data_IF_185684261152
#
_entry.id   IF_185684261152
#
_cell.length_a   1.000
_cell.length_b   1.000
_cell.length_c   1.000
_cell.angle_alpha   90.00
_cell.angle_beta   90.00
_cell.angle_gamma   90.00
#
_symmetry.space_group_name_H-M   'P 1'
#
loop_
_entity.id
_entity.type
_entity.pdbx_description
1 polymer ?
#
# COMPACT_ATOMS: atom_id res chain seq x y z
N UNK A 1 4.05 11.68 2.87
CA UNK A 1 3.65 12.19 1.59
C UNK A 1 3.46 13.47 1.92
N UNK A 2 3.43 14.55 1.14
CA UNK A 2 3.25 15.91 1.18
C UNK A 2 2.27 16.56 0.02
N UNK A 3 1.60 17.08 0.78
CA UNK A 3 0.02 17.71 -0.06
C UNK A 3 0.00 18.85 0.33
N UNK A 4 -0.42 20.22 -0.75
CA UNK A 4 -0.69 21.58 -0.68
C UNK A 4 -2.04 21.79 -1.07
N UNK A 5 -3.03 22.61 -0.56
CA UNK A 5 -4.18 23.03 -1.40
C UNK A 5 -5.09 23.84 -1.15
N UNK A 6 -5.75 24.71 -1.49
CA UNK A 6 -6.40 26.22 -1.16
C UNK A 6 -7.80 25.74 -0.38
N UNK A 7 -7.91 24.36 -0.99
CA UNK A 7 -8.96 23.69 0.21
C UNK A 7 -8.51 22.83 1.46
N UNK A 8 -9.78 23.28 2.45
CA UNK A 8 -9.75 21.79 3.76
C UNK A 8 -9.89 20.06 3.24
N UNK A 9 -8.67 20.43 3.79
CA UNK A 9 -8.19 18.79 2.97
C UNK A 9 -8.33 17.68 4.43
N UNK A 10 -7.99 18.28 5.63
CA UNK A 10 -7.10 17.86 6.98
C UNK A 10 -9.03 16.96 6.87
N UNK A 11 -8.17 15.74 7.77
CA UNK A 11 -9.34 14.52 8.47
C UNK A 11 -10.23 14.22 7.42
N UNK A 12 -10.61 14.42 6.30
CA UNK A 12 -11.11 14.23 5.10
C UNK A 12 -10.36 13.01 4.14
N UNK A 13 -10.63 11.55 4.04
CA UNK A 13 -10.88 11.06 2.40
C UNK A 13 -10.22 11.45 1.58
N UNK A 14 -8.91 11.32 0.96
CA UNK A 14 -8.92 11.79 -0.54
C UNK A 14 -7.66 10.11 -0.90
N UNK A 15 -8.93 9.65 -2.08
CA UNK A 15 -8.73 8.60 -2.72
C UNK A 15 -8.24 9.01 -4.49
N UNK A 16 -7.80 10.16 -4.66
CA UNK A 16 -7.21 10.41 -5.88
C UNK A 16 -6.19 10.48 -5.84
N UNK A 17 -5.30 10.41 -7.32
CA UNK A 17 -4.20 9.82 -8.11
C UNK A 17 -4.34 8.27 -7.92
N UNK A 18 -3.26 7.92 -8.85
CA UNK A 18 -3.15 6.25 -8.89
C UNK A 18 -1.58 6.22 -10.18
N UNK A 19 -0.86 5.92 -9.35
CA UNK A 19 0.40 5.53 -9.76
C UNK A 19 0.61 4.11 -10.06
N UNK A 20 0.88 3.81 -11.64
CA UNK A 20 1.08 1.95 -11.84
C UNK A 20 2.02 1.74 -12.21
N UNK A 21 2.93 1.64 -11.45
CA UNK A 21 4.21 0.72 -11.75
C UNK A 21 4.43 -0.72 -12.33
N UNK A 22 4.65 -0.75 -13.73
CA UNK A 22 4.97 -2.32 -14.12
C UNK A 22 5.56 -3.10 -14.07
N UNK A 23 6.10 -4.09 -13.69
CA UNK A 23 6.50 -5.52 -14.49
C UNK A 23 5.71 -6.61 -13.93
N UNK A 24 5.46 -7.84 -14.38
CA UNK A 24 4.65 -9.10 -14.61
C UNK A 24 5.16 -10.06 -14.08
N UNK A 25 4.33 -10.82 -12.85
CA UNK A 25 4.62 -11.56 -11.97
C UNK A 25 3.62 -12.93 -12.50
N UNK A 26 4.39 -14.27 -11.86
CA UNK A 26 4.14 -15.02 -12.30
C UNK A 26 2.26 -14.95 -11.48
N UNK A 27 1.05 -15.82 -12.16
CA UNK A 27 0.02 -15.71 -11.22
C UNK A 27 -0.55 -16.64 -10.06
N UNK A 28 0.32 -17.32 -9.56
CA UNK A 28 0.25 -18.08 -8.40
C UNK A 28 0.62 -17.33 -7.19
N UNK A 29 1.10 -16.08 -7.36
CA UNK A 29 1.27 -15.24 -6.19
C UNK A 29 0.46 -14.68 -5.84
N UNK A 30 -0.59 -13.84 -6.58
CA UNK A 30 -1.62 -12.94 -6.29
C UNK A 30 -2.12 -13.41 -4.69
N UNK A 31 -2.86 -14.37 -4.37
CA UNK A 31 -2.97 -14.76 -2.92
C UNK A 31 -2.31 -13.94 -2.13
N UNK A 32 -0.92 -14.75 -2.36
CA UNK A 32 0.22 -14.38 -1.13
C UNK A 32 0.46 -13.39 -1.06
N UNK A 33 0.69 -11.99 -2.10
CA UNK A 33 0.26 -10.86 -2.18
C UNK A 33 -0.35 -10.29 -1.56
N UNK A 34 -1.69 -10.97 -1.76
CA UNK A 34 -3.12 -10.10 -0.78
C UNK A 34 -2.85 -10.30 0.60
N UNK A 35 -2.81 -11.53 1.14
CA UNK A 35 -2.28 -11.80 2.55
C UNK A 35 -1.44 -10.85 3.27
N UNK A 36 -0.27 -10.73 2.48
CA UNK A 36 0.91 -9.45 2.59
C UNK A 36 0.34 -8.20 2.83
N UNK A 37 -0.35 -7.76 1.99
CA UNK A 37 -1.29 -6.50 2.18
C UNK A 37 -1.97 -6.11 3.03
N UNK A 38 -3.17 -7.06 3.17
CA UNK A 38 -3.54 -7.35 4.22
C UNK A 38 -2.99 -6.91 5.87
N UNK A 39 -1.87 -8.08 6.23
CA UNK A 39 -1.51 -7.98 7.09
C UNK A 39 -0.43 -6.27 7.49
N UNK A 40 -0.22 -5.54 6.67
CA UNK A 40 0.57 -4.57 6.36
C UNK A 40 -0.80 -3.47 6.56
N UNK A 41 -1.70 -3.45 6.38
CA UNK A 41 -2.99 -2.78 6.38
C UNK A 41 -3.50 -2.78 7.55
N UNK A 42 -3.49 -4.13 8.35
CA UNK A 42 -3.68 -4.34 9.83
C UNK A 42 -3.06 -4.14 10.48
N UNK A 43 -1.07 -4.04 10.57
CA UNK A 43 -0.61 -3.72 11.14
C UNK A 43 -0.23 -1.51 11.20
N UNK A 44 -0.29 -1.18 10.22
CA UNK A 44 -0.44 0.44 10.05
C UNK A 44 -1.90 0.51 10.70
N UNK A 45 -2.62 0.36 10.68
CA UNK A 45 -4.01 0.91 11.22
C UNK A 45 -4.39 0.55 13.00
N UNK A 46 -3.25 0.08 13.72
CA UNK A 46 -3.06 -0.30 14.50
C UNK A 46 -1.80 -0.22 15.39
N UNK A 47 -1.22 0.94 14.32
CA UNK A 47 0.11 1.76 14.76
C UNK A 47 -0.12 3.27 14.83
N UNK A 48 0.29 3.47 16.16
CA UNK A 48 0.29 5.55 16.60
C UNK A 48 0.37 6.39 15.65
N UNK A 49 1.41 5.77 14.26
CA UNK A 49 1.50 6.84 13.20
C UNK A 49 1.01 6.20 11.87
N UNK A 50 -0.23 5.32 11.94
CA UNK A 50 -0.68 5.12 10.81
C UNK A 50 0.25 4.44 9.85
N UNK A 51 1.37 3.95 10.16
CA UNK A 51 2.33 3.18 9.43
C UNK A 51 2.64 2.38 9.72
N UNK A 52 3.38 1.36 8.20
CA UNK A 52 3.83 0.11 8.52
C UNK A 52 4.84 -0.29 7.38
N UNK A 53 6.25 -0.79 7.84
CA UNK A 53 7.04 -1.48 6.55
C UNK A 53 7.45 -2.96 6.88
N UNK A 54 6.47 -3.63 6.12
CA UNK A 54 7.55 -5.43 6.27
C UNK A 54 7.91 -5.83 5.16
N UNK A 55 8.74 -7.40 5.24
CA UNK A 55 8.92 -7.97 4.06
C UNK A 55 8.40 -9.57 4.04
N UNK A 56 8.03 -9.69 3.00
CA UNK A 56 7.60 -11.27 2.81
C UNK A 56 8.53 -11.94 1.63
N UNK A 57 9.18 -13.23 2.09
CA UNK A 57 9.49 -13.90 1.40
C UNK A 57 9.08 -15.66 0.82
N UNK A 58 8.33 -15.43 -0.31
CA UNK A 58 7.78 -16.38 -0.13
C UNK A 58 8.37 -17.82 -0.57
N UNK A 59 7.83 -18.69 -0.08
CA UNK A 59 8.62 -19.92 0.02
C UNK A 59 8.66 -20.64 -1.64
N UNK A 60 9.95 -21.22 -1.78
CA UNK A 60 10.44 -21.48 -3.32
C UNK A 60 10.75 -20.19 -4.12
N UNK A 61 10.56 -19.05 -3.71
CA UNK A 61 11.28 -17.77 -4.27
C UNK A 61 12.46 -17.53 -4.27
N UNK A 62 13.11 -16.90 -4.83
CA UNK A 62 14.76 -16.28 -4.83
C UNK A 62 14.78 -15.06 -4.37
N UNK A 63 13.29 -14.10 -4.62
CA UNK A 63 13.19 -12.78 -4.25
C UNK A 63 12.50 -12.76 -3.33
N UNK A 64 12.31 -11.32 -2.66
CA UNK A 64 11.62 -10.74 -1.38
C UNK A 64 10.82 -9.52 -1.83
N UNK A 65 9.33 -9.71 -1.31
CA UNK A 65 8.70 -8.83 -1.62
C UNK A 65 8.71 -7.56 0.24
N UNK A 66 9.04 -6.26 -0.60
CA UNK A 66 9.05 -5.34 0.71
C UNK A 66 7.77 -4.27 0.69
N UNK A 67 7.18 -4.09 1.38
CA UNK A 67 6.02 -3.59 1.45
C UNK A 67 5.88 -2.30 2.59
N UNK A 68 4.91 -1.20 2.27
CA UNK A 68 4.75 0.19 3.12
C UNK A 68 3.28 0.02 3.18
N UNK A 69 2.46 0.46 4.22
CA UNK A 69 1.17 0.91 4.32
C UNK A 69 1.34 1.87 5.29
N UNK A 70 0.78 3.51 4.85
CA UNK A 70 0.96 4.49 5.50
C UNK A 70 -0.02 5.82 5.02
N UNK A 71 -0.72 5.99 6.08
CA UNK A 71 -2.06 7.09 6.10
C UNK A 71 -1.26 8.48 6.46
N UNK A 72 -2.12 9.31 6.03
CA UNK A 72 -1.76 10.70 6.43
C UNK A 72 -2.25 10.96 8.38
N UNK A 73 -1.73 11.60 9.08
CA UNK A 73 -1.82 11.50 10.59
C UNK A 73 -2.53 12.33 11.01
N UNK A 74 -3.56 12.92 10.43
CA UNK A 74 -4.76 13.54 10.08
C UNK A 74 -6.36 12.66 10.25
N UNK A 75 -5.94 11.30 9.79
CA UNK A 75 -7.01 10.52 9.55
C UNK A 75 -7.21 10.14 10.95
N UNK A 76 -8.41 9.48 11.47
CA UNK A 76 -8.97 7.96 12.09
C UNK A 76 -8.17 6.75 11.62
N UNK A 77 -8.19 5.92 12.82
CA UNK A 77 -7.70 4.43 12.09
C UNK A 77 -8.86 3.82 11.09
N UNK A 78 -10.13 4.25 11.13
CA UNK A 78 -11.32 3.84 10.55
C UNK A 78 -11.25 4.56 9.41
N UNK A 79 -10.58 5.81 9.19
CA UNK A 79 -10.68 6.71 7.97
C UNK A 79 -9.30 5.83 6.93
N UNK A 80 -8.66 5.62 8.08
CA UNK A 80 -6.97 4.66 7.42
C UNK A 80 -7.45 3.62 6.81
N UNK A 81 -7.97 2.65 7.46
CA UNK A 81 -8.59 1.48 7.15
C UNK A 81 -9.43 1.32 6.13
N UNK A 82 -10.47 2.38 5.47
CA UNK A 82 -11.19 2.56 4.34
C UNK A 82 -10.23 2.76 2.84
N UNK A 83 -8.95 3.91 3.65
CA UNK A 83 -8.42 4.74 2.28
C UNK A 83 -7.64 3.19 2.07
N UNK A 84 -6.51 2.48 2.93
CA UNK A 84 -5.88 1.60 2.04
C UNK A 84 -6.68 0.47 2.15
N UNK A 85 -7.75 0.34 2.27
CA UNK A 85 -8.56 -1.44 1.72
C UNK A 85 -8.75 -0.49 0.10
N UNK A 86 -9.61 0.63 0.39
CA UNK A 86 -9.77 1.14 -1.18
C UNK A 86 -8.54 0.97 -2.01
N UNK A 87 -7.38 1.26 -1.79
CA UNK A 87 -5.75 1.39 -2.77
C UNK A 87 -6.24 -0.62 -2.93
N UNK A 88 -5.81 -0.97 -1.91
CA UNK A 88 -6.23 -2.96 -2.03
C UNK A 88 -6.58 -3.53 -3.07
N UNK A 89 -8.66 -2.64 -3.56
CA UNK A 89 -9.25 -3.40 -4.46
C UNK A 89 -8.94 -2.66 -5.90
N UNK A 90 -7.99 -1.95 -5.49
CA UNK A 90 -7.88 -0.93 -7.35
C UNK A 90 -6.67 -2.42 -7.91
N UNK A 91 -5.93 -2.92 -6.76
CA UNK A 91 -4.49 -3.69 -7.10
C UNK A 91 -4.64 -5.03 -8.03
N UNK A 92 -6.19 -6.15 -7.99
CA UNK A 92 -7.16 -6.97 -8.85
C UNK A 92 -7.43 -6.50 -10.16
N UNK A 93 -7.24 -4.82 -10.05
CA UNK A 93 -8.09 -4.37 -11.48
C UNK A 93 -7.25 -3.97 -12.50
N UNK A 94 -6.51 -3.25 -11.77
CA UNK A 94 -5.61 -2.44 -12.60
C UNK A 94 -3.72 -3.47 -12.60
N UNK A 95 -3.50 -3.99 -11.88
CA UNK A 95 -2.10 -4.56 -11.53
C UNK A 95 -1.68 -6.35 -11.13
N UNK A 96 -3.31 -7.00 -11.30
CA UNK A 96 -3.13 -8.15 -11.02
C UNK A 96 -1.35 -9.10 -11.11
N UNK A 97 -1.07 -9.90 -9.96
CA UNK A 97 0.63 -9.99 -10.39
C UNK A 97 1.26 -9.32 -11.05
N UNK A 98 1.67 -7.74 -10.50
CA UNK A 98 2.71 -7.07 -11.03
C UNK A 98 3.98 -7.39 -9.54
N UNK A 99 4.59 -7.35 -10.40
CA UNK A 99 5.75 -7.09 -8.71
C UNK A 99 6.40 -5.84 -8.09
N UNK A 100 5.63 -4.43 -8.57
CA UNK A 100 5.85 -3.75 -8.15
C UNK A 100 4.49 -2.91 -8.24
N UNK A 101 4.10 -2.60 -7.49
CA UNK A 101 2.83 -1.51 -6.92
C UNK A 101 3.18 -0.50 -6.55
N UNK A 102 2.57 0.94 -6.65
CA UNK A 102 2.26 1.74 -5.95
C UNK A 102 1.17 2.70 -5.78
N UNK A 103 -0.24 2.18 -5.06
CA UNK A 103 -1.18 3.02 -4.93
C UNK A 103 -0.81 4.36 -3.99
N UNK A 104 -0.62 5.22 -4.47
CA UNK A 104 -0.58 6.54 -3.68
C UNK A 104 -1.41 7.70 -3.88
N UNK A 105 -2.66 7.58 -2.97
CA UNK A 105 -3.76 8.46 -2.52
C UNK A 105 -3.48 9.36 -2.32
N UNK A 106 -4.34 10.78 -1.92
CA UNK A 106 -4.15 11.93 -1.80
C UNK A 106 -4.43 11.78 -0.17
N UNK A 107 -4.95 10.83 0.68
CA UNK A 107 -4.75 10.52 2.03
C UNK A 107 -4.01 9.03 2.26
N UNK A 108 -3.44 8.60 1.64
CA UNK A 108 -2.82 6.69 1.86
C UNK A 108 -2.01 6.51 1.10
N UNK A 109 -1.22 5.77 1.48
CA UNK A 109 -0.13 5.06 0.43
C UNK A 109 0.23 3.73 0.62
N UNK A 110 -0.16 2.67 -0.88
CA UNK A 110 0.31 1.56 -0.34
C UNK A 110 1.08 0.95 -1.81
N UNK A 111 2.31 0.63 -1.27
CA UNK A 111 3.07 -0.03 -2.08
C UNK A 111 3.90 -1.37 -1.62
N UNK A 112 3.94 -1.93 -2.53
CA UNK A 112 4.79 -3.34 -2.32
C UNK A 112 5.94 -3.21 -4.06
N UNK A 113 7.29 -4.02 -3.35
CA UNK A 113 8.29 -4.36 -4.55
C UNK A 113 8.99 -5.35 -4.66
N UNK A 114 9.22 -5.95 -5.25
CA UNK A 114 10.52 -6.89 -5.06
C UNK A 114 11.94 -6.73 -5.12
N UNK A 115 12.35 -4.85 -5.20
CA UNK A 115 13.77 -4.15 -4.96
C UNK A 115 13.40 -3.86 -3.48
N UNK A 116 14.65 -3.52 -2.52
CA UNK A 116 14.36 -2.94 -1.03
C UNK A 116 14.69 -1.78 -1.30
N UNK A 117 13.35 -1.08 -0.91
CA UNK A 117 13.27 0.32 -1.08
C UNK A 117 13.25 0.56 0.62
N UNK A 118 13.09 0.02 1.70
CA UNK A 118 13.06 0.28 3.17
C UNK A 118 14.55 1.12 3.89
N UNK A 119 15.37 0.78 2.70
CA UNK A 119 16.33 1.34 3.93
C UNK A 119 17.36 2.37 2.47
N UNK A 120 16.79 3.26 2.93
CA UNK A 120 17.81 4.86 1.95
C UNK A 120 17.77 5.55 3.01
#
# INVERSE_FOLDING_TARGET
>A
MVRYSDELFFGTIDTNNTFNSKTTLQSNLILVIDSFVIGLIQTAINSTNLFTNSSLKPDGLTYTFYGVAQCTLDLSPDNCDLCLHTARYLIPKCCAGFESVIILYGSCNLRYEIHNFLTT
#
